data_IF_873756208100
#
_entry.id   IF_873756208100
#
_cell.length_a   1.000
_cell.length_b   1.000
_cell.length_c   1.000
_cell.angle_alpha   90.00
_cell.angle_beta   90.00
_cell.angle_gamma   90.00
#
_symmetry.space_group_name_H-M   'P 1'
#
loop_
_entity.id
_entity.type
_entity.pdbx_description
1 polymer ?
#
# COMPACT_ATOMS: atom_id res chain seq x y z
N UNK A 1 -26.81 67.99 -25.70
CA UNK A 1 -26.84 66.47 -26.26
C UNK A 1 -25.61 66.02 -26.93
N UNK A 2 -24.42 65.68 -26.75
CA UNK A 2 -23.20 65.27 -27.12
C UNK A 2 -23.48 63.81 -27.04
N UNK A 3 -23.86 63.04 -28.08
CA UNK A 3 -23.83 61.95 -28.61
C UNK A 3 -22.85 61.54 -28.76
N UNK A 4 -21.56 60.55 -28.48
CA UNK A 4 -21.65 59.68 -29.16
C UNK A 4 -20.56 58.67 -28.20
N UNK A 5 -21.00 57.39 -28.62
CA UNK A 5 -20.73 55.89 -28.70
C UNK A 5 -19.76 55.70 -27.40
N UNK A 6 -20.05 55.13 -26.52
CA UNK A 6 -19.39 53.60 -25.72
C UNK A 6 -18.71 52.90 -26.98
N UNK A 7 -17.78 53.30 -27.71
CA UNK A 7 -17.00 52.01 -28.13
C UNK A 7 -16.29 51.42 -26.96
N UNK A 8 -16.08 50.09 -26.49
CA UNK A 8 -15.67 49.79 -25.31
C UNK A 8 -14.14 50.21 -25.52
N UNK A 9 -14.00 51.11 -24.24
CA UNK A 9 -12.46 51.75 -23.76
C UNK A 9 -11.80 50.52 -23.40
N UNK A 10 -11.17 49.56 -23.58
CA UNK A 10 -10.39 49.24 -22.97
C UNK A 10 -9.03 49.47 -22.83
N UNK A 11 -8.80 50.59 -21.84
CA UNK A 11 -7.11 50.81 -21.37
C UNK A 11 -6.55 49.64 -21.06
N UNK A 12 -5.57 49.19 -21.97
CA UNK A 12 -4.21 49.16 -21.61
C UNK A 12 -3.03 49.57 -21.38
N UNK A 13 -1.94 49.14 -20.45
CA UNK A 13 -1.31 49.13 -19.97
C UNK A 13 -0.08 49.27 -21.13
N UNK A 14 1.18 50.00 -21.66
CA UNK A 14 2.14 50.45 -22.52
C UNK A 14 2.83 49.01 -22.54
N UNK A 15 3.15 47.76 -22.07
CA UNK A 15 3.72 46.59 -21.75
C UNK A 15 2.41 45.61 -22.47
N UNK A 16 1.01 45.87 -22.18
CA UNK A 16 0.38 44.94 -23.03
C UNK A 16 -0.11 45.37 -24.36
N UNK A 17 -0.09 46.87 -24.46
CA UNK A 17 -0.17 47.53 -25.76
C UNK A 17 1.00 46.68 -26.64
N UNK A 18 1.97 46.73 -26.29
CA UNK A 18 3.28 45.97 -27.32
C UNK A 18 2.92 44.89 -27.52
N UNK A 19 2.80 43.88 -26.86
CA UNK A 19 2.25 42.97 -27.03
C UNK A 19 0.77 42.50 -28.08
N UNK A 20 0.30 43.56 -27.90
CA UNK A 20 -1.17 43.61 -29.08
C UNK A 20 -0.63 43.55 -30.31
N UNK A 21 0.32 44.78 -30.41
CA UNK A 21 0.95 45.01 -31.92
C UNK A 21 2.10 44.82 -32.35
N UNK A 22 2.70 43.65 -31.10
CA UNK A 22 3.58 42.78 -31.68
C UNK A 22 4.96 44.05 -32.44
N UNK A 23 5.29 45.49 -31.43
CA UNK A 23 6.08 46.23 -31.37
C UNK A 23 6.58 45.88 -29.98
N UNK A 24 7.98 46.66 -30.18
CA UNK A 24 8.87 47.02 -28.81
C UNK A 24 8.20 48.29 -27.81
N UNK A 25 8.32 48.08 -26.73
CA UNK A 25 7.78 49.29 -25.46
C UNK A 25 8.49 50.57 -26.15
N UNK A 26 9.66 50.82 -26.33
CA UNK A 26 10.15 51.86 -27.26
C UNK A 26 9.44 52.57 -28.39
N UNK A 27 9.22 51.46 -29.60
CA UNK A 27 8.46 52.53 -30.44
C UNK A 27 6.96 52.93 -30.22
N UNK A 28 6.15 51.90 -28.63
CA UNK A 28 5.15 53.21 -28.75
C UNK A 28 4.86 54.06 -28.09
N UNK A 29 6.07 54.09 -26.80
CA UNK A 29 7.09 55.53 -26.25
C UNK A 29 6.79 56.72 -27.72
N UNK A 30 7.96 56.36 -28.61
CA UNK A 30 8.19 57.65 -29.48
C UNK A 30 7.09 57.89 -30.29
N UNK A 31 6.10 56.97 -29.89
CA UNK A 31 5.00 56.94 -30.96
C UNK A 31 3.82 58.05 -30.09
N UNK A 32 3.68 57.83 -29.28
CA UNK A 32 3.37 58.89 -28.39
C UNK A 32 4.26 59.92 -27.84
N UNK A 33 5.25 60.51 -28.13
CA UNK A 33 6.02 61.65 -27.52
C UNK A 33 6.05 62.33 -29.19
N UNK A 34 5.92 61.50 -29.73
CA UNK A 34 5.36 62.39 -31.86
C UNK A 34 4.22 62.16 -32.07
N UNK A 35 3.19 62.15 -31.05
CA UNK A 35 1.60 62.18 -31.33
C UNK A 35 0.72 61.59 -32.15
N UNK A 36 1.73 60.19 -32.42
CA UNK A 36 1.15 59.19 -33.24
C UNK A 36 0.14 58.21 -32.29
N UNK A 37 0.41 58.38 -31.17
CA UNK A 37 -0.62 57.74 -30.22
C UNK A 37 -0.90 58.37 -29.42
N UNK A 38 -2.20 58.69 -28.55
CA UNK A 38 -2.65 59.70 -27.50
C UNK A 38 -2.48 58.58 -26.43
N UNK A 39 -2.23 59.31 -25.09
CA UNK A 39 -1.97 58.11 -24.25
C UNK A 39 -3.01 58.94 -23.03
N UNK A 40 -3.64 58.48 -22.41
CA UNK A 40 -4.93 59.09 -20.95
C UNK A 40 -3.73 58.34 -19.61
N UNK A 41 -3.50 59.59 -19.07
CA UNK A 41 -2.85 59.67 -17.72
C UNK A 41 -4.28 59.40 -16.74
N UNK A 42 -4.05 58.18 -15.60
CA UNK A 42 -5.06 58.28 -14.74
C UNK A 42 -4.37 58.84 -13.50
N UNK A 43 -5.67 58.66 -12.70
CA UNK A 43 -5.22 59.57 -11.10
C UNK A 43 -4.47 59.17 -10.47
N UNK A 44 -3.99 58.15 -10.90
CA UNK A 44 -2.52 57.72 -10.01
C UNK A 44 -0.99 57.82 -10.80
N UNK A 45 -1.12 58.51 -11.84
CA UNK A 45 -0.33 58.94 -12.47
C UNK A 45 0.34 57.96 -13.49
N UNK A 46 -0.48 56.67 -13.72
CA UNK A 46 -0.51 55.55 -14.79
C UNK A 46 -0.74 55.73 -16.28
N UNK A 47 -0.04 56.01 -16.70
CA UNK A 47 0.14 55.88 -18.38
C UNK A 47 -1.23 54.37 -19.35
N UNK A 48 -2.03 55.12 -19.87
CA UNK A 48 -2.71 53.82 -20.39
C UNK A 48 -2.74 54.25 -21.82
N UNK A 49 -3.27 53.58 -22.57
CA UNK A 49 -3.81 53.73 -24.15
C UNK A 49 -4.63 52.74 -24.75
N UNK A 50 -5.70 53.74 -25.40
CA UNK A 50 -7.09 52.38 -25.48
C UNK A 50 -6.69 51.81 -27.03
N UNK A 51 -7.09 50.99 -27.28
CA UNK A 51 -7.05 49.58 -27.62
C UNK A 51 -7.59 50.32 -29.26
N UNK A 52 -8.90 50.92 -28.97
CA UNK A 52 -8.95 51.90 -30.23
C UNK A 52 -8.03 52.64 -30.88
N UNK A 53 -7.60 52.98 -29.95
CA UNK A 53 -6.15 54.03 -30.69
C UNK A 53 -5.45 53.33 -31.50
N UNK A 54 -4.96 51.92 -31.13
CA UNK A 54 -4.21 51.08 -31.03
C UNK A 54 -4.28 50.20 -32.49
N UNK A 55 -5.80 50.04 -32.50
CA UNK A 55 -6.32 49.99 -34.18
C UNK A 55 -6.22 50.75 -34.76
N UNK A 56 -6.30 52.24 -34.60
CA UNK A 56 -5.91 53.25 -35.57
C UNK A 56 -4.53 53.43 -35.98
N UNK A 57 -3.93 53.07 -35.03
CA UNK A 57 -2.31 53.65 -35.62
C UNK A 57 -1.80 52.02 -36.24
N UNK A 58 -2.34 51.16 -35.48
CA UNK A 58 -1.54 50.23 -36.33
C UNK A 58 -2.51 49.34 -36.93
N UNK A 59 -3.58 49.15 -37.49
CA UNK A 59 -4.58 48.45 -37.87
C UNK A 59 -5.19 47.14 -37.08
N UNK A 60 -4.19 46.06 -36.72
CA UNK A 60 -4.47 44.76 -36.57
C UNK A 60 -3.82 44.29 -34.61
N UNK A 61 -4.75 44.27 -34.22
CA UNK A 61 -4.10 43.76 -32.67
C UNK A 61 -4.36 42.16 -32.75
N UNK A 62 -2.99 41.75 -31.78
CA UNK A 62 -2.90 40.23 -31.90
C UNK A 62 -3.32 40.06 -30.51
N UNK A 63 -4.25 39.05 -30.11
CA UNK A 63 -4.51 38.54 -29.25
C UNK A 63 -3.41 37.37 -28.81
N UNK A 64 -2.13 37.88 -27.67
CA UNK A 64 -1.84 36.72 -27.09
C UNK A 64 -2.07 35.31 -26.73
N UNK A 65 -3.56 35.95 -26.63
CA UNK A 65 -3.94 34.00 -25.81
C UNK A 65 -4.78 33.15 -27.34
N UNK A 66 -4.61 33.95 -28.53
CA UNK A 66 -5.25 33.31 -29.65
C UNK A 66 -4.06 32.43 -30.21
N UNK A 67 -2.38 32.35 -29.34
CA UNK A 67 -2.18 31.55 -30.11
C UNK A 67 -2.12 29.97 -30.57
N UNK A 68 -2.06 29.02 -31.62
CA UNK A 68 -2.82 27.72 -31.58
C UNK A 68 -2.26 26.57 -29.95
N UNK A 69 -3.91 27.05 -29.81
CA UNK A 69 -4.35 26.05 -28.46
C UNK A 69 -4.01 24.31 -29.01
N UNK A 70 -4.67 24.26 -29.98
CA UNK A 70 -4.63 23.13 -30.83
C UNK A 70 -3.11 22.16 -30.11
N UNK A 71 -1.98 22.66 -30.47
CA UNK A 71 -0.47 21.88 -30.14
C UNK A 71 -0.16 21.48 -29.10
N UNK A 72 -1.09 22.48 -27.85
CA UNK A 72 -0.55 22.62 -26.24
C UNK A 72 -1.89 21.67 -26.03
N UNK A 73 -2.53 21.40 -26.21
CA UNK A 73 -4.24 20.30 -25.70
C UNK A 73 -3.77 18.90 -26.40
N UNK A 74 -3.37 18.75 -27.71
CA UNK A 74 -2.82 17.64 -28.38
C UNK A 74 -1.68 16.76 -27.46
N UNK A 75 -0.93 17.27 -26.86
CA UNK A 75 0.01 17.37 -26.10
C UNK A 75 -0.10 17.06 -24.82
N UNK A 76 -0.39 17.78 -23.63
CA UNK A 76 -1.46 17.36 -22.54
C UNK A 76 -1.86 16.02 -22.64
N UNK A 77 -3.35 16.15 -23.24
CA UNK A 77 -3.99 14.91 -23.51
C UNK A 77 -3.41 13.15 -23.94
N UNK A 78 -2.57 13.86 -24.87
CA UNK A 78 -1.20 12.37 -24.24
C UNK A 78 -0.78 12.17 -23.49
N UNK A 79 -0.07 13.02 -22.96
CA UNK A 79 0.87 12.60 -21.46
C UNK A 79 -0.53 12.50 -20.40
N UNK A 80 -1.53 12.59 -20.58
CA UNK A 80 -2.97 12.48 -19.45
C UNK A 80 -3.61 11.16 -20.13
N UNK A 81 -3.22 10.60 -20.95
CA UNK A 81 -3.47 9.25 -21.78
C UNK A 81 -2.79 8.09 -20.99
N UNK A 82 -1.28 7.81 -21.34
CA UNK A 82 -0.42 7.66 -21.02
C UNK A 82 -0.13 7.49 -19.43
N UNK A 83 -0.63 8.65 -18.65
CA UNK A 83 -0.81 8.30 -17.05
C UNK A 83 -1.94 7.73 -16.77
N UNK A 84 -3.34 7.86 -17.55
CA UNK A 84 -4.22 6.85 -17.09
C UNK A 84 -3.55 5.00 -17.40
N UNK A 85 -3.50 4.89 -18.37
CA UNK A 85 -3.38 3.46 -19.13
C UNK A 85 -2.18 2.99 -18.25
N UNK A 86 -1.39 3.99 -17.50
CA UNK A 86 -0.48 2.89 -16.16
C UNK A 86 -1.44 2.69 -15.35
N UNK A 87 -1.97 3.96 -15.09
CA UNK A 87 -2.97 3.92 -13.57
C UNK A 87 -3.82 2.45 -14.21
N UNK A 88 -4.26 2.36 -15.13
CA UNK A 88 -5.15 1.28 -15.49
C UNK A 88 -4.57 -0.24 -15.60
N UNK A 89 -3.29 -0.67 -15.74
CA UNK A 89 -2.07 -1.25 -15.72
C UNK A 89 -1.92 -1.97 -14.50
N UNK A 90 -1.99 -0.73 -13.57
CA UNK A 90 -1.77 -1.43 -12.15
C UNK A 90 -3.01 -1.91 -11.40
N UNK A 91 -4.12 -1.07 -11.76
CA UNK A 91 -5.24 -1.29 -11.26
C UNK A 91 -5.74 -3.04 -11.11
N UNK A 92 -5.28 -2.93 -12.66
CA UNK A 92 -5.50 -5.04 -13.00
C UNK A 92 -4.74 -5.58 -12.80
N UNK A 93 -3.18 -5.18 -12.13
CA UNK A 93 -2.29 -5.73 -11.24
C UNK A 93 -2.81 -6.34 -9.69
N UNK A 94 -3.27 -5.02 -8.98
CA UNK A 94 -4.09 -5.18 -8.25
C UNK A 94 -4.89 -6.32 -7.82
N UNK A 95 -6.15 -6.17 -8.81
CA UNK A 95 -6.99 -7.12 -8.74
C UNK A 95 -6.36 -8.94 -8.74
N UNK A 96 -5.34 -8.95 -9.48
CA UNK A 96 -5.11 -10.32 -9.63
C UNK A 96 -4.39 -11.14 -8.28
N UNK A 97 -3.52 -9.91 -8.00
CA UNK A 97 -3.18 -10.04 -6.63
C UNK A 97 -4.07 -10.45 -5.59
N UNK A 98 -5.13 -9.37 -5.32
CA UNK A 98 -6.23 -9.28 -4.62
C UNK A 98 -7.19 -10.85 -4.46
N UNK A 99 -7.07 -11.44 -5.58
CA UNK A 99 -7.46 -12.90 -6.12
C UNK A 99 -6.65 -13.87 -5.45
N UNK A 100 -5.72 -13.95 -5.62
CA UNK A 100 -5.17 -14.93 -5.40
C UNK A 100 -4.34 -14.51 -3.73
N UNK A 101 -4.47 -13.07 -3.29
CA UNK A 101 -4.56 -13.49 -1.96
C UNK A 101 -5.90 -13.93 -1.02
N UNK A 102 -7.19 -14.26 -1.86
CA UNK A 102 -8.30 -14.71 -1.34
C UNK A 102 -7.92 -16.01 -1.66
N UNK A 103 -7.38 -16.48 -2.45
CA UNK A 103 -7.20 -18.22 -2.72
C UNK A 103 -6.37 -18.95 -1.66
N UNK A 104 -5.11 -17.98 -1.05
CA UNK A 104 -4.20 -18.26 0.03
C UNK A 104 -4.94 -18.32 0.61
N UNK A 105 -5.54 -17.19 0.97
CA UNK A 105 -6.52 -17.11 2.46
C UNK A 105 -7.09 -18.23 2.56
N UNK A 106 -8.14 -18.42 1.26
CA UNK A 106 -9.41 -19.84 1.62
C UNK A 106 -8.65 -21.08 1.83
N UNK A 107 -7.60 -21.23 0.79
CA UNK A 107 -6.46 -22.39 1.54
C UNK A 107 -6.24 -22.70 2.82
N UNK A 108 -5.89 -21.77 3.23
CA UNK A 108 -5.42 -21.97 4.48
C UNK A 108 -6.05 -21.94 6.17
N UNK A 109 -7.72 -21.20 5.62
CA UNK A 109 -9.05 -21.77 6.48
C UNK A 109 -8.94 -23.24 6.06
N UNK A 110 -8.90 -23.65 4.98
CA UNK A 110 -9.33 -25.26 4.99
C UNK A 110 -8.68 -25.84 5.20
N UNK A 111 -7.03 -25.70 5.16
CA UNK A 111 -5.99 -26.80 6.07
C UNK A 111 -5.63 -26.74 7.50
N UNK A 112 -6.72 -25.49 8.22
CA UNK A 112 -6.89 -25.19 9.50
C UNK A 112 -7.84 -26.19 9.98
N UNK A 113 -8.73 -26.24 9.49
CA UNK A 113 -10.25 -26.66 9.39
C UNK A 113 -9.80 -28.27 9.43
N UNK A 114 -9.21 -28.74 8.14
CA UNK A 114 -8.93 -30.14 8.13
C UNK A 114 -8.44 -30.13 9.78
N UNK A 115 -7.04 -29.80 9.65
CA UNK A 115 -6.38 -30.20 11.03
C UNK A 115 -7.28 -29.95 12.17
N UNK A 116 -8.38 -29.39 12.50
CA UNK A 116 -9.24 -29.19 13.72
C UNK A 116 -10.36 -30.69 13.55
N UNK A 117 -10.62 -30.81 12.42
CA UNK A 117 -11.49 -32.22 12.01
C UNK A 117 -10.42 -33.51 12.59
N UNK A 118 -9.30 -33.52 12.10
CA UNK A 118 -8.29 -34.47 12.47
C UNK A 118 -8.04 -34.40 13.61
N UNK A 119 -7.62 -33.47 14.72
CA UNK A 119 -7.97 -33.42 15.76
C UNK A 119 -9.23 -33.77 17.39
N UNK A 120 -10.34 -33.62 16.35
CA UNK A 120 -11.44 -33.66 16.77
C UNK A 120 -11.59 -35.58 17.15
N UNK A 121 -11.23 -35.89 15.86
CA UNK A 121 -11.77 -37.40 15.27
C UNK A 121 -10.31 -38.25 16.31
N UNK A 122 -9.21 -37.72 16.32
CA UNK A 122 -7.63 -38.23 17.44
C UNK A 122 -8.80 -38.33 18.88
N UNK A 123 -9.48 -37.18 19.54
CA UNK A 123 -9.45 -36.94 20.66
C UNK A 123 -10.94 -38.32 21.16
N UNK A 124 -11.78 -38.13 19.76
CA UNK A 124 -12.77 -39.27 20.13
C UNK A 124 -12.32 -40.97 20.24
N UNK A 125 -11.41 -41.10 19.42
CA UNK A 125 -10.52 -42.28 19.37
C UNK A 125 -9.87 -42.49 21.10
N UNK A 126 -9.06 -41.89 21.23
CA UNK A 126 -8.82 -41.29 22.94
C UNK A 126 -9.91 -41.98 23.88
N UNK A 127 -10.87 -41.13 23.64
CA UNK A 127 -11.65 -41.11 24.32
C UNK A 127 -12.58 -43.03 24.44
N UNK A 128 -12.50 -42.94 23.40
CA UNK A 128 -12.85 -44.60 23.06
C UNK A 128 -12.06 -45.63 23.78
N UNK A 129 -10.95 -45.33 23.36
CA UNK A 129 -9.82 -46.05 24.18
C UNK A 129 -9.38 -46.25 25.52
N UNK A 130 -9.72 -45.23 26.12
CA UNK A 130 -9.82 -44.38 27.71
C UNK A 130 -11.05 -45.79 28.34
N UNK A 131 -12.04 -45.11 27.77
CA UNK A 131 -12.95 -46.11 28.20
C UNK A 131 -13.17 -47.24 28.24
N UNK A 132 -12.08 -47.96 27.33
CA UNK A 132 -12.48 -49.73 27.07
C UNK A 132 -11.13 -50.05 27.88
N UNK A 133 -10.14 -49.26 28.33
CA UNK A 133 -9.12 -49.63 29.64
C UNK A 133 -10.17 -49.55 30.75
N UNK A 134 -10.37 -48.70 30.92
CA UNK A 134 -11.16 -48.18 32.45
C UNK A 134 -12.13 -49.77 32.36
N UNK A 135 -13.29 -49.59 31.75
CA UNK A 135 -13.60 -51.14 32.03
C UNK A 135 -12.77 -52.45 32.11
N UNK A 136 -11.95 -52.59 31.57
CA UNK A 136 -10.63 -53.48 31.61
C UNK A 136 -10.30 -53.43 32.76
N UNK A 137 -9.67 -52.45 33.81
CA UNK A 137 -9.72 -52.18 34.52
C UNK A 137 -10.46 -52.88 35.99
N UNK A 138 -11.56 -52.56 35.70
CA UNK A 138 -12.61 -52.65 36.71
C UNK A 138 -12.67 -54.28 36.84
N UNK A 139 -13.07 -54.61 35.59
CA UNK A 139 -13.08 -56.22 35.35
C UNK A 139 -12.00 -57.34 35.89
N UNK A 140 -10.77 -56.24 35.41
CA UNK A 140 -10.16 -57.59 36.50
C UNK A 140 -9.81 -57.13 38.28
N UNK A 141 -10.74 -55.93 38.63
CA UNK A 141 -10.55 -56.52 40.11
C UNK A 141 -12.16 -57.08 40.80
N UNK A 142 -11.65 -58.09 40.24
CA UNK A 142 -13.33 -59.11 40.99
C UNK A 142 -12.17 -59.44 42.75
N UNK A 143 -12.82 -59.61 43.57
CA UNK A 143 -12.22 -59.78 45.30
C UNK A 143 -12.38 -60.99 45.14
N UNK A 144 -10.74 -61.22 45.42
CA UNK A 144 -10.60 -62.39 45.86
C UNK A 144 -10.76 -62.47 47.67
N UNK A 145 -11.64 -63.15 47.90
CA UNK A 145 -12.15 -63.75 48.99
C UNK A 145 -11.54 -64.84 49.45
N UNK A 146 -10.74 -65.11 50.22
CA UNK A 146 -10.35 -66.04 51.25
C UNK A 146 -9.00 -65.54 51.97
N UNK A 147 -9.69 -65.85 53.52
CA UNK A 147 -8.51 -65.26 54.66
C UNK A 147 -7.17 -65.41 54.98
N UNK A 148 -6.59 -64.40 55.84
CA UNK A 148 -5.14 -64.65 56.56
C UNK A 148 -5.37 -66.24 57.17
N UNK A 149 -4.59 -66.83 57.32
CA UNK A 149 -3.86 -67.96 58.25
C UNK A 149 -2.10 -67.55 58.84
N UNK A 150 -1.52 -67.47 59.95
CA UNK A 150 -0.23 -66.64 60.38
C UNK A 150 0.31 -67.70 60.64
N UNK A 151 1.66 -67.71 59.74
CA UNK A 151 2.92 -68.23 60.53
C UNK A 151 3.16 -69.64 60.65
N UNK A 152 4.89 -69.69 60.50
CA UNK A 152 5.79 -69.44 60.94
C UNK A 152 7.39 -69.78 60.28
N UNK A 153 8.15 -68.65 60.94
CA UNK A 153 9.40 -68.15 59.88
C UNK A 153 10.50 -69.56 60.47
N UNK A 154 11.48 -69.80 59.57
CA UNK A 154 12.61 -69.96 60.15
C UNK A 154 13.91 -70.26 58.34
N UNK A 155 15.18 -70.22 58.56
CA UNK A 155 16.07 -69.06 57.88
C UNK A 155 17.23 -69.80 57.16
N UNK A 156 18.35 -69.00 56.94
CA UNK A 156 19.73 -68.91 56.48
C UNK A 156 20.04 -69.47 55.30
N UNK A 157 20.77 -67.83 55.16
CA UNK A 157 22.30 -67.60 54.60
C UNK A 157 22.88 -67.97 53.44
N UNK A 158 23.34 -67.66 52.47
CA UNK A 158 24.31 -66.36 52.59
C UNK A 158 24.83 -65.27 50.99
N UNK A 159 25.62 -64.80 51.03
CA UNK A 159 26.05 -64.08 50.06
C UNK A 159 27.70 -63.72 50.69
N UNK A 160 28.90 -63.55 50.05
CA UNK A 160 29.24 -63.73 48.00
C UNK A 160 30.84 -64.00 48.14
N UNK A 161 31.06 -63.91 46.82
CA UNK A 161 32.12 -62.98 47.08
C UNK A 161 32.53 -61.94 45.74
N UNK A 162 33.00 -60.75 45.86
CA UNK A 162 33.49 -59.82 44.82
C UNK A 162 33.94 -60.00 43.45
N UNK A 163 33.53 -58.71 42.62
CA UNK A 163 34.00 -58.26 41.97
C UNK A 163 34.87 -58.52 41.14
N UNK A 164 34.60 -58.24 39.73
CA UNK A 164 35.60 -57.27 38.54
C UNK A 164 35.18 -56.19 37.92
N UNK A 165 35.45 -54.60 38.20
CA UNK A 165 35.55 -54.00 36.88
C UNK A 165 36.03 -54.29 35.86
N UNK A 166 35.14 -53.96 34.31
CA UNK A 166 35.86 -53.56 33.64
C UNK A 166 34.75 -52.47 32.33
N UNK A 167 34.74 -51.40 32.73
CA UNK A 167 34.44 -49.87 32.16
C UNK A 167 35.02 -50.34 30.43
N UNK A 168 33.58 -50.24 29.34
CA UNK A 168 34.17 -49.57 28.18
C UNK A 168 32.77 -48.54 27.99
N UNK A 169 33.70 -47.31 27.59
CA UNK A 169 33.15 -46.55 27.08
C UNK A 169 32.64 -46.33 26.18
N UNK A 170 30.97 -46.03 26.09
CA UNK A 170 30.78 -45.11 24.47
C UNK A 170 29.83 -44.03 24.56
N UNK A 171 30.41 -42.84 25.06
CA UNK A 171 30.52 -42.08 23.87
C UNK A 171 28.89 -41.84 23.46
N UNK A 172 27.91 -40.67 23.76
CA UNK A 172 27.91 -39.45 23.17
C UNK A 172 26.19 -39.64 23.22
N UNK A 173 25.27 -38.83 24.41
CA UNK A 173 24.30 -38.53 24.02
C UNK A 173 23.87 -36.66 25.03
N UNK A 174 24.29 -36.07 23.64
CA UNK A 174 24.36 -34.51 23.97
C UNK A 174 23.26 -33.96 23.10
N UNK A 175 22.15 -33.49 23.23
CA UNK A 175 21.65 -32.45 21.97
C UNK A 175 20.50 -32.58 20.89
N UNK A 176 19.57 -32.65 21.41
CA UNK A 176 18.57 -32.83 20.88
C UNK A 176 17.75 -31.61 21.03
N UNK A 177 17.86 -31.08 22.37
CA UNK A 177 16.70 -30.17 22.65
C UNK A 177 17.60 -28.77 22.39
N UNK A 178 18.82 -28.24 22.56
CA UNK A 178 18.91 -26.95 21.90
C UNK A 178 18.75 -26.38 20.75
N UNK A 179 17.99 -27.24 19.95
CA UNK A 179 17.97 -26.02 18.52
C UNK A 179 16.64 -25.72 17.82
N UNK A 180 15.31 -25.87 18.93
CA UNK A 180 14.50 -25.34 18.93
C UNK A 180 14.10 -24.15 19.74
N UNK A 181 14.82 -23.49 20.71
CA UNK A 181 14.16 -22.03 21.35
C UNK A 181 16.01 -21.78 21.87
N UNK A 182 16.08 -20.72 20.95
CA UNK A 182 17.21 -19.70 20.80
C UNK A 182 18.21 -19.40 19.76
N UNK A 183 17.93 -18.60 19.07
CA UNK A 183 18.72 -17.70 18.54
C UNK A 183 18.03 -16.97 17.48
N UNK A 184 18.29 -15.19 17.86
CA UNK A 184 18.07 -14.13 17.40
C UNK A 184 15.87 -13.74 17.29
#
# INVERSE_FOLDING_TARGET
MFWHLFHNMALVSISDAAKLVRKARATLTRDIENGHLTKTVLQDGDIRIDTAELLRAYGRLHNPQAAPKETRRITGDKTKIALLEERNRSLERVIVLEAELRRIKDQVTNELRARLADKDHLIKILESKVMFLEYDKQTRQVPTLEPEQPAPARPTASSPPAATERRRRRAGRGGWWRSIFGSE
#
